data_IF_280922558840
#
_entry.id   IF_280922558840
#
_cell.length_a   1.000
_cell.length_b   1.000
_cell.length_c   1.000
_cell.angle_alpha   90.00
_cell.angle_beta   90.00
_cell.angle_gamma   90.00
#
_symmetry.space_group_name_H-M   'P 1'
#
loop_
_entity.id
_entity.type
_entity.pdbx_description
1 polymer ?
#
# COMPACT_ATOMS: atom_id res chain seq x y z
N UNK A 1 -7.33 0.63 19.26
CA UNK A 1 -5.60 0.51 18.94
C UNK A 1 -5.03 0.30 20.46
N UNK A 2 -4.37 0.03 19.86
CA UNK A 2 -2.97 -0.22 21.28
C UNK A 2 -1.79 0.73 21.35
N UNK A 3 -2.19 1.58 20.55
CA UNK A 3 -1.19 2.50 20.02
C UNK A 3 -1.40 3.96 19.70
N UNK A 4 -0.69 4.97 20.21
CA UNK A 4 -1.16 6.19 20.04
C UNK A 4 -2.12 6.80 18.87
N UNK A 5 -2.91 8.09 18.83
CA UNK A 5 -3.54 8.96 17.40
C UNK A 5 -2.29 8.89 17.19
N UNK A 6 -2.58 8.83 15.13
CA UNK A 6 -1.42 9.60 14.59
C UNK A 6 -1.27 11.01 14.91
N UNK A 7 -0.06 11.20 15.13
CA UNK A 7 0.40 12.81 15.36
C UNK A 7 1.70 13.21 14.75
N UNK A 8 1.93 14.33 14.46
CA UNK A 8 3.36 15.20 13.65
C UNK A 8 3.29 14.93 12.43
N UNK A 9 4.28 15.62 11.93
CA UNK A 9 4.29 16.21 10.71
C UNK A 9 4.90 14.84 10.26
N UNK A 10 5.65 14.14 11.15
CA UNK A 10 6.89 12.67 9.93
C UNK A 10 5.93 12.06 9.79
N UNK A 11 4.85 11.23 10.58
CA UNK A 11 3.56 10.42 9.78
C UNK A 11 3.14 11.06 8.60
N UNK A 12 3.44 11.98 8.49
CA UNK A 12 2.56 12.24 7.19
C UNK A 12 3.64 12.75 6.14
N UNK A 13 4.87 13.00 6.47
CA UNK A 13 5.66 13.04 5.30
C UNK A 13 6.50 12.04 4.46
N UNK A 14 6.08 11.51 3.26
CA UNK A 14 6.28 10.30 2.36
C UNK A 14 7.84 9.97 2.50
N UNK A 15 8.60 11.25 2.17
CA UNK A 15 10.12 11.07 2.79
C UNK A 15 10.54 10.19 3.88
N UNK A 16 10.24 10.76 5.11
CA UNK A 16 10.15 10.83 6.61
C UNK A 16 9.61 9.13 6.66
N UNK A 17 9.53 8.13 6.11
CA UNK A 17 9.40 6.57 6.00
C UNK A 17 10.28 5.73 6.97
N UNK A 18 11.46 6.28 7.14
CA UNK A 18 12.62 5.67 7.77
C UNK A 18 12.09 5.28 9.75
N UNK A 19 11.73 7.28 9.52
CA UNK A 19 11.76 7.99 10.74
C UNK A 19 10.15 6.74 11.58
N UNK A 20 9.05 6.79 10.93
CA UNK A 20 8.03 6.04 11.35
C UNK A 20 8.59 4.65 11.34
N UNK A 21 9.52 4.17 11.08
CA UNK A 21 9.69 2.27 10.58
C UNK A 21 10.43 2.37 12.42
N UNK A 22 11.25 3.12 12.67
CA UNK A 22 12.10 3.18 13.56
C UNK A 22 11.50 3.75 15.33
N UNK A 23 10.53 4.31 15.43
CA UNK A 23 10.12 4.83 16.62
C UNK A 23 8.97 4.04 16.74
N UNK A 24 9.65 3.71 18.31
CA UNK A 24 8.64 2.40 19.05
C UNK A 24 7.55 2.87 19.98
N UNK A 25 7.04 3.94 19.36
CA UNK A 25 6.27 4.89 19.97
C UNK A 25 4.82 4.36 18.84
N UNK A 26 5.35 4.28 17.31
CA UNK A 26 4.48 3.77 16.52
C UNK A 26 4.17 2.60 16.06
N UNK A 27 5.40 1.75 16.21
CA UNK A 27 5.79 0.52 15.99
C UNK A 27 5.66 -0.70 17.10
N UNK A 28 5.56 -1.72 16.56
CA UNK A 28 5.69 -2.74 17.77
C UNK A 28 7.22 -3.13 17.69
N UNK A 29 7.80 -3.19 16.92
CA UNK A 29 9.26 -3.39 16.32
C UNK A 29 9.47 -5.17 17.05
N UNK A 30 8.76 -5.58 16.18
CA UNK A 30 9.19 -7.36 15.56
C UNK A 30 10.33 -7.46 15.40
N UNK A 31 10.84 -8.82 15.67
CA UNK A 31 11.76 -9.13 15.23
C UNK A 31 11.44 -10.81 14.87
N UNK A 32 12.24 -11.34 13.75
CA UNK A 32 12.22 -12.43 13.85
C UNK A 32 13.18 -13.46 14.27
N UNK A 33 12.63 -14.68 14.44
CA UNK A 33 13.61 -15.88 15.22
C UNK A 33 14.97 -15.75 14.15
N UNK A 34 16.26 -16.17 14.91
CA UNK A 34 17.36 -16.41 13.92
C UNK A 34 16.93 -16.96 12.69
N UNK A 35 17.35 -16.87 11.44
CA UNK A 35 16.88 -17.61 10.61
C UNK A 35 17.97 -18.22 9.60
N UNK A 36 18.70 -19.47 10.10
CA UNK A 36 19.56 -20.35 9.61
C UNK A 36 19.95 -20.41 8.72
N UNK A 37 19.20 -20.22 7.54
CA UNK A 37 20.10 -19.69 5.77
C UNK A 37 20.49 -18.51 5.74
N UNK A 38 20.31 -17.73 6.78
CA UNK A 38 20.42 -16.29 6.43
C UNK A 38 21.61 -16.37 7.31
N UNK A 39 22.46 -17.01 7.81
CA UNK A 39 23.62 -16.69 8.89
C UNK A 39 22.95 -16.40 10.23
N UNK A 40 22.05 -16.91 10.65
CA UNK A 40 21.19 -16.96 11.36
C UNK A 40 21.11 -15.54 12.18
N UNK A 41 20.76 -14.56 11.25
CA UNK A 41 20.53 -13.11 11.66
C UNK A 41 19.24 -13.05 11.65
N UNK A 42 19.12 -11.80 12.49
CA UNK A 42 17.41 -11.59 13.06
C UNK A 42 16.62 -10.54 12.08
N UNK A 43 15.20 -10.52 11.56
CA UNK A 43 15.36 -9.21 10.89
C UNK A 43 14.31 -8.37 10.92
N UNK A 44 14.30 -7.44 10.69
CA UNK A 44 13.16 -6.34 11.72
C UNK A 44 11.53 -6.43 10.65
N UNK A 45 10.89 -6.69 11.74
CA UNK A 45 9.67 -7.02 10.95
C UNK A 45 8.75 -5.72 11.36
N UNK A 46 8.60 -4.73 11.21
CA UNK A 46 8.03 -3.21 11.52
C UNK A 46 6.26 -4.14 11.28
N UNK A 47 5.63 -3.46 12.26
CA UNK A 47 3.97 -3.85 12.43
C UNK A 47 3.18 -2.24 13.19
N UNK A 48 2.63 -1.45 12.54
CA UNK A 48 1.74 -0.39 13.31
C UNK A 48 1.27 -0.72 14.51
N UNK A 49 1.73 0.13 15.25
CA UNK A 49 1.08 0.62 16.49
C UNK A 49 0.52 1.89 16.92
N UNK A 50 -0.32 2.38 16.08
CA UNK A 50 -0.74 3.53 16.10
C UNK A 50 -2.37 3.78 15.23
N UNK A 51 -3.29 4.77 15.01
CA UNK A 51 -4.55 4.87 14.55
C UNK A 51 -4.21 5.07 13.01
N UNK A 52 -4.50 3.66 12.71
CA UNK A 52 -4.58 3.35 10.95
C UNK A 52 -3.33 2.26 10.43
N UNK A 53 -2.93 1.74 12.08
CA UNK A 53 -1.70 0.71 12.00
C UNK A 53 -0.98 0.50 10.97
N UNK A 54 -0.16 -0.30 10.44
CA UNK A 54 0.51 0.21 9.44
C UNK A 54 0.80 0.72 8.19
N UNK A 55 -0.79 0.80 7.39
CA UNK A 55 -0.96 1.79 6.68
C UNK A 55 -0.14 3.38 6.89
N UNK A 56 -0.31 3.77 8.24
CA UNK A 56 0.73 4.66 8.83
C UNK A 56 1.68 4.95 8.73
N UNK A 57 2.65 3.76 8.47
CA UNK A 57 4.29 3.50 9.10
C UNK A 57 4.46 2.99 7.80
N UNK A 58 4.29 2.34 6.57
CA UNK A 58 4.60 1.64 5.17
C UNK A 58 4.99 2.30 4.49
N UNK A 59 5.55 1.83 3.69
CA UNK A 59 6.36 2.77 2.67
C UNK A 59 5.32 3.13 1.31
N UNK A 60 3.58 3.24 1.57
CA UNK A 60 3.05 3.26 0.67
C UNK A 60 2.50 3.38 -0.52
N UNK A 61 3.24 2.10 -0.95
CA UNK A 61 3.01 1.59 -2.45
C UNK A 61 1.55 0.96 -2.68
N UNK A 62 1.34 1.16 -3.78
CA UNK A 62 -0.55 0.76 -3.89
C UNK A 62 -0.18 -0.34 -5.02
N UNK A 63 -0.15 -1.85 -4.93
CA UNK A 63 -0.42 -2.80 -5.66
C UNK A 63 -1.52 -3.78 -5.07
N UNK A 64 -2.20 -4.07 -6.33
CA UNK A 64 -3.39 -4.79 -6.09
C UNK A 64 -2.56 -6.67 -6.16
N UNK A 65 -3.31 -7.52 -5.42
CA UNK A 65 -3.03 -8.87 -6.03
C UNK A 65 -3.19 -9.21 -7.62
N UNK A 66 -2.39 -10.11 -7.88
CA UNK A 66 -2.61 -10.77 -9.54
C UNK A 66 -3.90 -11.37 -9.35
N UNK A 67 -4.39 -11.38 -10.38
CA UNK A 67 -6.13 -11.97 -10.96
C UNK A 67 -5.96 -13.45 -10.91
N UNK A 68 -4.84 -14.28 -11.07
CA UNK A 68 -4.51 -15.38 -10.88
C UNK A 68 -4.43 -16.22 -9.45
N UNK A 69 -4.28 -15.25 -9.01
CA UNK A 69 -4.11 -15.31 -7.26
C UNK A 69 -5.57 -15.83 -6.78
N UNK A 70 -6.14 -14.85 -7.36
CA UNK A 70 -8.03 -14.72 -6.84
C UNK A 70 -8.85 -15.77 -7.32
N UNK A 71 -8.40 -15.91 -9.13
CA UNK A 71 -9.18 -17.06 -9.20
C UNK A 71 -8.60 -18.79 -9.15
N UNK A 72 -7.48 -18.30 -8.58
CA UNK A 72 -6.99 -20.29 -7.76
C UNK A 72 -7.83 -20.03 -6.32
N UNK A 73 -8.22 -19.10 -6.13
CA UNK A 73 -9.18 -19.17 -4.83
C UNK A 73 -9.99 -19.37 -4.84
N UNK A 74 -10.98 -19.17 -5.94
CA UNK A 74 -12.15 -19.71 -6.59
C UNK A 74 -12.22 -21.06 -7.13
N UNK A 75 -11.15 -21.27 -7.70
CA UNK A 75 -10.68 -22.62 -8.24
C UNK A 75 -10.93 -23.71 -6.75
N UNK A 76 -10.93 -23.06 -6.09
CA UNK A 76 -10.82 -24.17 -4.50
C UNK A 76 -12.07 -24.27 -3.91
N UNK A 77 -12.88 -23.50 -4.55
CA UNK A 77 -14.54 -23.49 -3.60
C UNK A 77 -14.85 -22.27 -3.27
N UNK A 78 -13.99 -21.42 -3.93
CA UNK A 78 -14.42 -19.72 -3.23
C UNK A 78 -14.67 -18.75 -3.71
N UNK A 79 -15.91 -19.64 -5.02
CA UNK A 79 -16.54 -18.53 -6.15
C UNK A 79 -16.60 -17.34 -6.24
N UNK A 80 -17.14 -16.44 -4.93
CA UNK A 80 -17.12 -15.04 -4.92
C UNK A 80 -15.43 -14.37 -4.68
N UNK A 81 -14.86 -15.00 -4.62
CA UNK A 81 -13.61 -14.35 -4.57
C UNK A 81 -12.90 -14.54 -5.49
N UNK A 82 -13.37 -14.98 -7.05
CA UNK A 82 -12.61 -14.59 -8.17
C UNK A 82 -12.18 -13.47 -8.47
N UNK A 83 -11.36 -12.90 -9.25
CA UNK A 83 -10.73 -11.52 -9.63
C UNK A 83 -11.90 -10.59 -10.00
N UNK A 84 -12.94 -11.28 -11.01
CA UNK A 84 -13.93 -10.69 -11.51
C UNK A 84 -14.95 -10.03 -10.32
N UNK A 85 -14.94 -10.90 -9.29
CA UNK A 85 -15.61 -10.92 -8.04
C UNK A 85 -15.09 -9.45 -7.33
N UNK A 86 -13.74 -9.82 -6.81
CA UNK A 86 -13.46 -8.32 -6.08
C UNK A 86 -13.13 -7.52 -6.61
N UNK A 87 -13.00 -6.86 -8.31
CA UNK A 87 -12.26 -5.94 -8.92
C UNK A 87 -13.05 -4.62 -8.63
N UNK A 88 -14.70 -4.92 -8.63
CA UNK A 88 -15.68 -3.83 -8.55
C UNK A 88 -14.98 -3.43 -6.67
N UNK A 89 -15.06 -4.25 -5.91
CA UNK A 89 -14.28 -3.59 -4.36
C UNK A 89 -13.16 -2.82 -4.48
N UNK A 90 -12.17 -3.56 -5.39
CA UNK A 90 -11.07 -2.67 -5.74
C UNK A 90 -10.82 -1.18 -5.97
N UNK A 91 -12.04 -1.08 -7.12
CA UNK A 91 -12.33 -0.03 -7.86
C UNK A 91 -13.01 0.96 -6.76
N UNK A 92 -14.24 0.25 -6.07
CA UNK A 92 -15.35 0.91 -5.18
C UNK A 92 -13.72 1.47 -3.60
N UNK A 93 -12.82 1.02 -3.67
CA UNK A 93 -12.08 1.53 -2.20
C UNK A 93 -10.87 2.87 -2.96
N UNK A 94 -10.71 2.77 -4.18
CA UNK A 94 -9.96 3.86 -4.92
C UNK A 94 -10.23 4.86 -5.49
N UNK A 95 -9.63 5.85 -4.70
CA UNK A 95 -9.21 7.07 -6.00
C UNK A 95 -8.27 7.42 -6.46
N UNK A 96 -8.16 6.84 -7.81
CA UNK A 96 -6.95 7.14 -8.69
C UNK A 96 -6.57 8.56 -9.54
N UNK A 97 -5.92 8.94 -9.22
CA UNK A 97 -5.37 10.35 -9.56
C UNK A 97 -5.48 10.87 -11.38
N UNK A 98 -5.10 9.96 -11.97
CA UNK A 98 -5.64 9.96 -13.57
C UNK A 98 -7.17 9.44 -13.64
N UNK A 99 -8.05 9.52 -12.69
CA UNK A 99 -9.86 8.70 -12.95
C UNK A 99 -9.23 7.01 -13.38
N UNK A 100 -10.65 7.03 -13.62
CA UNK A 100 -11.44 5.44 -13.33
C UNK A 100 -11.23 5.26 -14.61
N UNK A 101 -10.82 3.56 -14.89
CA UNK A 101 -11.20 2.82 -16.45
C UNK A 101 -12.09 1.60 -15.70
N UNK A 102 -12.03 0.53 -16.68
CA UNK A 102 -12.56 -1.00 -16.21
C UNK A 102 -11.63 -1.60 -15.03
N UNK A 103 -10.10 -1.28 -14.34
CA UNK A 103 -9.54 -1.81 -13.68
C UNK A 103 -9.46 -0.73 -12.46
N UNK A 104 -9.51 0.47 -12.55
CA UNK A 104 -9.34 1.37 -11.61
C UNK A 104 -10.51 2.52 -11.16
N UNK A 105 -10.05 2.99 -9.87
CA UNK A 105 -11.64 3.55 -9.44
C UNK A 105 -10.98 5.40 -9.23
N UNK A 106 -11.96 6.37 -9.59
CA UNK A 106 -11.88 7.40 -8.74
C UNK A 106 -12.56 7.86 -7.90
N UNK A 107 -13.52 7.59 -7.43
CA UNK A 107 -14.19 7.58 -6.46
C UNK A 107 -14.24 7.71 -4.93
N UNK A 108 -13.55 6.42 -4.67
CA UNK A 108 -13.23 5.57 -3.41
C UNK A 108 -12.89 6.64 -2.42
N UNK A 109 -12.23 6.08 -0.98
CA UNK A 109 -11.81 6.98 -0.28
C UNK A 109 -10.45 7.08 -0.05
N UNK A 110 -9.69 5.85 -0.37
CA UNK A 110 -8.19 5.56 -0.60
C UNK A 110 -7.57 6.39 -1.87
N UNK A 111 -7.34 7.77 -1.78
CA UNK A 111 -6.06 8.50 -2.96
C UNK A 111 -5.12 7.54 -2.81
N UNK A 112 -4.89 7.28 -4.62
CA UNK A 112 -3.67 7.21 -4.97
C UNK A 112 -3.14 7.38 -5.87
N UNK A 113 -2.04 8.25 -6.05
CA UNK A 113 -1.15 8.95 -6.99
C UNK A 113 -0.07 8.29 -7.81
N UNK A 114 0.04 8.69 -8.69
CA UNK A 114 0.83 7.84 -10.31
C UNK A 114 2.03 8.25 -9.63
N UNK A 115 3.22 7.17 -9.96
CA UNK A 115 4.27 7.03 -9.45
C UNK A 115 4.91 7.93 -11.24
N UNK A 116 5.98 8.43 -10.80
CA UNK A 116 6.65 8.88 -12.01
C UNK A 116 8.56 9.35 -11.91
N UNK A 117 9.35 8.90 -12.77
CA UNK A 117 10.27 8.94 -12.72
C UNK A 117 11.12 9.75 -12.16
N UNK A 118 12.00 10.45 -10.73
CA UNK A 118 11.85 11.38 -10.08
C UNK A 118 13.70 11.26 -10.69
N UNK A 119 14.33 10.22 -11.19
CA UNK A 119 16.05 10.66 -11.20
C UNK A 119 16.08 10.29 -12.46
N UNK A 120 17.61 10.24 -12.88
CA UNK A 120 17.98 9.47 -14.19
C UNK A 120 17.74 8.18 -13.96
N UNK A 121 18.54 7.26 -12.77
CA UNK A 121 18.78 6.34 -12.36
C UNK A 121 17.27 5.64 -12.40
N UNK A 122 16.12 6.03 -11.94
CA UNK A 122 14.83 5.40 -12.47
C UNK A 122 14.61 4.92 -13.77
N UNK A 123 15.12 5.89 -14.96
CA UNK A 123 15.37 5.80 -16.27
C UNK A 123 15.87 4.86 -16.38
N UNK A 124 17.25 4.90 -16.16
CA UNK A 124 18.43 3.90 -16.35
C UNK A 124 17.96 2.39 -15.86
N UNK A 125 17.47 2.27 -14.79
CA UNK A 125 16.86 0.93 -14.20
C UNK A 125 15.88 0.24 -15.38
N UNK A 126 14.63 1.23 -16.07
CA UNK A 126 13.24 0.82 -16.85
C UNK A 126 14.66 -0.11 -18.33
N UNK A 127 14.93 1.34 -18.66
CA UNK A 127 15.88 1.18 -19.71
C UNK A 127 16.68 -0.66 -19.76
N UNK A 128 17.34 -0.75 -18.80
CA UNK A 128 18.39 -1.80 -18.39
C UNK A 128 17.07 -3.00 -18.43
N UNK A 129 15.86 -2.88 -17.87
CA UNK A 129 15.25 -4.42 -17.85
C UNK A 129 14.51 -4.40 -19.28
N UNK A 130 14.13 -3.31 -19.67
CA UNK A 130 13.98 -3.47 -21.66
C UNK A 130 15.02 -3.66 -22.42
N UNK A 131 16.27 -3.49 -22.10
CA UNK A 131 17.27 -4.25 -22.74
C UNK A 131 17.72 -5.69 -22.44
N UNK A 132 16.90 -6.01 -21.11
CA UNK A 132 17.13 -7.60 -20.59
C UNK A 132 16.17 -8.22 -21.60
N UNK A 133 15.22 -7.92 -21.81
CA UNK A 133 14.09 -8.67 -22.85
C UNK A 133 12.97 -8.63 -22.11
N UNK A 134 12.64 -7.74 -20.64
CA UNK A 134 11.87 -7.77 -20.37
C UNK A 134 10.29 -6.74 -20.64
N UNK A 135 9.37 -6.92 -20.05
CA UNK A 135 7.88 -6.14 -20.91
C UNK A 135 7.95 -5.06 -19.66
N UNK A 136 7.50 -3.88 -20.26
CA UNK A 136 6.78 -3.08 -19.52
C UNK A 136 5.85 -3.14 -19.01
N UNK A 137 5.23 -2.18 -17.79
CA UNK A 137 3.96 -2.37 -17.26
C UNK A 137 3.79 -1.31 -17.21
N UNK A 138 2.52 -0.23 -18.14
CA UNK A 138 2.15 1.06 -17.75
C UNK A 138 1.35 1.18 -16.17
N UNK A 139 0.63 0.31 -16.13
CA UNK A 139 -0.19 0.29 -14.86
C UNK A 139 0.26 -1.36 -14.19
N UNK A 140 0.78 -1.08 -13.29
CA UNK A 140 0.96 -2.76 -12.50
C UNK A 140 -0.77 -2.91 -11.22
N UNK A 141 -1.93 -2.03 -11.91
CA UNK A 141 -2.69 -2.41 -11.30
C UNK A 141 -3.95 -2.37 -12.35
N UNK A 142 -3.52 -2.21 -13.45
CA UNK A 142 -4.63 -2.28 -14.80
C UNK A 142 -4.26 -3.89 -15.48
N UNK A 143 -4.80 -3.62 -16.34
CA UNK A 143 -5.21 -5.31 -17.34
C UNK A 143 -3.89 -5.84 -17.58
N UNK A 144 -2.47 -5.39 -17.40
CA UNK A 144 -1.36 -6.29 -17.36
C UNK A 144 -0.56 -5.68 -16.48
N UNK A 145 -0.29 -6.65 -15.56
CA UNK A 145 0.92 -6.31 -13.88
C UNK A 145 1.48 -6.69 -14.46
N UNK A 146 2.36 -8.07 -15.52
CA UNK A 146 3.65 -8.41 -15.72
C UNK A 146 4.67 -7.59 -16.29
N UNK A 147 5.72 -7.27 -15.67
CA UNK A 147 6.97 -6.03 -16.35
C UNK A 147 7.19 -5.34 -15.53
N UNK A 148 8.28 -4.41 -15.71
CA UNK A 148 8.64 -3.45 -14.81
C UNK A 148 8.10 -2.12 -15.56
N UNK A 149 7.87 -1.58 -14.43
CA UNK A 149 7.23 -0.16 -14.23
C UNK A 149 6.91 0.36 -12.99
N UNK A 150 6.54 1.32 -12.91
CA UNK A 150 6.48 2.74 -11.42
C UNK A 150 5.04 2.15 -10.62
N UNK A 151 5.39 1.91 -9.42
CA UNK A 151 4.62 1.56 -8.34
C UNK A 151 3.88 2.50 -8.20
N UNK A 152 2.19 2.73 -7.84
CA UNK A 152 1.83 4.01 -7.37
C UNK A 152 1.81 4.11 -6.44
N UNK A 153 1.38 5.12 -5.47
CA UNK A 153 1.57 5.48 -4.17
C UNK A 153 0.50 6.03 -3.55
N UNK A 154 -0.04 5.53 -2.02
CA UNK A 154 -0.85 5.68 -1.39
C UNK A 154 -0.69 7.55 -0.95
N UNK A 155 -0.86 8.63 -1.26
CA UNK A 155 -0.90 9.74 -1.15
C UNK A 155 -1.70 11.06 -2.07
N UNK A 156 -1.87 11.92 -1.27
CA UNK A 156 -2.56 12.72 -1.24
C UNK A 156 -1.84 14.44 -1.19
N UNK A 157 -2.29 15.00 -2.06
CA UNK A 157 -1.72 16.35 -2.08
C UNK A 157 -0.28 16.52 -1.25
N UNK A 158 0.91 15.63 -1.68
CA UNK A 158 2.01 15.41 -0.89
C UNK A 158 2.28 14.38 0.03
N UNK A 159 1.08 13.85 0.46
CA UNK A 159 1.23 13.50 1.88
C UNK A 159 0.66 12.06 2.08
N UNK A 160 0.86 11.52 2.53
CA UNK A 160 0.62 9.59 3.18
C UNK A 160 -0.84 9.66 3.24
N UNK A 161 -1.77 9.36 2.81
CA UNK A 161 -2.55 8.93 2.79
C UNK A 161 -3.56 7.58 3.14
N UNK A 162 -3.05 7.01 4.30
CA UNK A 162 -3.33 5.86 4.55
C UNK A 162 -4.90 5.49 5.35
N UNK A 163 -5.04 4.49 6.00
CA UNK A 163 -6.57 3.69 6.37
C UNK A 163 -7.43 4.51 7.32
N UNK A 164 -6.71 5.50 8.04
CA UNK A 164 -6.61 6.26 9.39
C UNK A 164 -7.52 7.67 8.50
N UNK A 165 -7.02 8.29 7.32
CA UNK A 165 -7.20 9.10 6.84
C UNK A 165 -8.52 9.19 6.18
N UNK A 166 -8.43 8.07 5.03
CA UNK A 166 -8.97 7.16 4.12
C UNK A 166 -10.55 6.93 5.01
N UNK A 167 -10.74 6.26 6.06
CA UNK A 167 -12.16 5.91 6.36
C UNK A 167 -12.13 6.07 7.73
N UNK A 168 -11.24 6.15 8.46
CA UNK A 168 -11.70 6.58 9.97
C UNK A 168 -11.86 7.30 10.57
N UNK A 169 -11.27 8.47 10.22
CA UNK A 169 -11.17 9.65 10.23
C UNK A 169 -12.58 10.45 9.80
N UNK A 170 -13.20 10.45 8.68
CA UNK A 170 -14.62 10.60 8.37
C UNK A 170 -15.24 9.97 9.14
N UNK A 171 -14.96 8.92 10.23
CA UNK A 171 -16.18 7.97 10.43
C UNK A 171 -16.05 8.75 11.90
N UNK A 172 -15.15 9.10 12.35
CA UNK A 172 -14.78 9.62 13.71
C UNK A 172 -16.30 10.68 14.65
N UNK A 173 -17.02 11.16 13.12
CA UNK A 173 -18.44 12.00 13.43
C UNK A 173 -19.73 11.32 13.71
N UNK A 174 -19.55 10.12 13.45
CA UNK A 174 -20.35 9.31 13.98
C UNK A 174 -20.64 8.62 15.38
N UNK A 175 -22.40 9.21 15.69
CA UNK A 175 -22.55 8.85 17.24
C UNK A 175 -22.42 7.51 17.87
N UNK A 176 -22.50 6.08 16.31
CA UNK A 176 -22.34 4.97 17.06
C UNK A 176 -20.99 4.35 17.06
N UNK A 177 -20.08 5.20 16.67
CA UNK A 177 -18.13 4.70 16.37
C UNK A 177 -17.36 5.83 17.97
N UNK A 178 -17.13 4.81 18.80
CA UNK A 178 -15.94 4.88 19.95
C UNK A 178 -14.71 4.40 19.40
N UNK A 179 -13.57 5.67 19.66
CA UNK A 179 -12.70 5.17 19.38
C UNK A 179 -11.45 5.24 20.52
N UNK A 180 -11.15 4.56 21.52
CA UNK A 180 -9.98 4.61 22.40
C UNK A 180 -8.74 4.07 21.79
N UNK A 181 -7.68 4.85 22.66
CA UNK A 181 -6.29 5.11 22.48
C UNK A 181 -5.30 4.79 22.88
N UNK A 182 -4.56 4.13 23.65
CA UNK A 182 -2.88 3.68 24.80
C UNK A 182 -3.76 2.51 25.24
#
# INVERSE_FOLDING_TARGET
EAGPPISGLMSRIPAALDFALHDDRFNWCYTTDPEPYMGNRRMSCPRGRVLGGSSSINGMQFVRGNPNDFDSWAAKGLDTWSYSHCLPYFKRMECFQRGGDDYRGDHGPLHVSPASIQTPLDQAFLDAALQAGHGYSEDNNGFRQDGFGLSDKNTYRGRRWGAFDAYLKPALKRENLHVETD
#
